data_IF_931911275756
#
_entry.id   IF_931911275756
#
_cell.length_a   1.000
_cell.length_b   1.000
_cell.length_c   1.000
_cell.angle_alpha   90.00
_cell.angle_beta   90.00
_cell.angle_gamma   90.00
#
_symmetry.space_group_name_H-M   'P 1'
#
loop_
_entity.id
_entity.type
_entity.pdbx_description
1 polymer ?
#
# COMPACT_ATOMS: atom_id res chain seq x y z
N UNK A 1 -0.82 17.26 4.07
CA UNK A 1 -1.25 15.68 4.65
C UNK A 1 -1.27 15.48 2.96
N UNK A 2 -0.32 14.15 2.76
CA UNK A 2 -0.89 13.37 0.95
C UNK A 2 -1.58 12.48 1.56
N UNK A 3 -1.85 11.57 0.50
CA UNK A 3 -2.92 10.50 -0.02
C UNK A 3 -1.85 9.45 -0.72
N UNK A 4 -1.49 8.20 -0.51
CA UNK A 4 -0.89 7.35 -0.94
C UNK A 4 -2.00 6.14 -1.39
N UNK A 5 -2.18 6.42 -2.99
CA UNK A 5 -2.55 4.95 -3.69
C UNK A 5 -1.98 4.01 -4.41
N UNK A 6 -2.34 2.75 -4.13
CA UNK A 6 -1.25 1.97 -4.92
C UNK A 6 -2.23 0.94 -4.91
N UNK A 7 -1.74 0.26 -6.41
CA UNK A 7 -2.91 -0.70 -7.14
C UNK A 7 -2.21 -1.79 -7.52
N UNK A 8 -2.30 -2.77 -6.44
CA UNK A 8 -1.81 -4.19 -6.81
C UNK A 8 -2.79 -5.06 -7.53
N UNK A 9 -1.80 -6.18 -8.37
CA UNK A 9 -2.80 -7.17 -9.16
C UNK A 9 -2.07 -8.15 -8.70
N UNK A 10 -2.73 -9.30 -8.44
CA UNK A 10 -1.82 -10.72 -7.89
C UNK A 10 -2.24 -11.52 -8.94
N UNK A 11 -1.27 -12.47 -9.01
CA UNK A 11 -2.11 -13.76 -9.56
C UNK A 11 -2.76 -14.69 -8.31
N UNK A 12 -3.96 -14.82 -8.67
CA UNK A 12 -5.19 -15.09 -8.08
C UNK A 12 -4.70 -16.14 -6.76
N UNK A 13 -4.12 -17.28 -7.43
CA UNK A 13 -3.87 -18.26 -6.53
C UNK A 13 -3.13 -17.79 -5.53
N UNK A 14 -2.38 -16.70 -5.18
CA UNK A 14 -1.31 -16.14 -4.39
C UNK A 14 -1.54 -15.11 -3.83
N UNK A 15 -3.12 -14.73 -3.98
CA UNK A 15 -3.84 -13.87 -2.96
C UNK A 15 -3.79 -14.02 -1.70
N UNK A 16 -3.64 -15.71 -1.03
CA UNK A 16 -4.06 -15.72 0.52
C UNK A 16 -2.56 -15.21 1.01
N UNK A 17 -1.31 -15.40 -0.09
CA UNK A 17 0.32 -15.32 0.23
C UNK A 17 0.13 -13.92 0.82
N UNK A 18 -0.53 -13.04 -0.10
CA UNK A 18 -0.35 -11.38 0.08
C UNK A 18 -1.04 -11.02 1.53
N UNK A 19 -2.43 -11.72 1.76
CA UNK A 19 -3.07 -11.60 2.84
C UNK A 19 -2.64 -11.75 4.09
N UNK A 20 -1.43 -12.54 3.90
CA UNK A 20 -0.45 -13.53 5.24
C UNK A 20 0.56 -12.07 5.41
N UNK A 21 1.05 -12.08 4.34
CA UNK A 21 2.32 -10.81 4.38
C UNK A 21 1.35 -9.50 4.91
N UNK A 22 0.80 -9.08 4.47
CA UNK A 22 -0.14 -7.86 4.57
C UNK A 22 -0.02 -7.77 5.79
N UNK A 23 -0.75 -9.25 6.82
CA UNK A 23 -1.28 -8.86 8.00
C UNK A 23 -0.33 -9.01 8.81
N UNK A 24 1.24 -9.57 8.90
CA UNK A 24 1.99 -9.83 9.04
C UNK A 24 2.46 -8.33 9.38
N UNK A 25 2.39 -7.55 8.22
CA UNK A 25 3.61 -5.79 8.45
C UNK A 25 2.90 -4.95 8.32
N UNK A 26 1.26 -4.70 8.28
CA UNK A 26 0.53 -3.68 8.31
C UNK A 26 0.80 -2.57 9.80
N UNK A 27 1.12 -3.40 10.70
CA UNK A 27 0.76 -2.60 12.20
C UNK A 27 2.35 -1.86 11.86
N UNK A 28 3.50 -2.40 11.47
CA UNK A 28 4.81 -1.19 11.24
C UNK A 28 4.47 -0.53 9.71
N UNK A 29 3.63 -0.36 8.74
CA UNK A 29 3.69 0.35 7.87
C UNK A 29 2.77 1.30 8.54
N UNK A 30 1.84 0.93 9.29
CA UNK A 30 0.81 2.11 9.62
C UNK A 30 1.68 3.19 11.11
N UNK A 31 2.61 2.32 11.30
CA UNK A 31 3.65 2.89 12.71
C UNK A 31 4.88 3.69 12.06
N UNK A 32 5.15 4.03 10.72
CA UNK A 32 5.71 4.75 9.94
C UNK A 32 6.24 6.01 10.34
N UNK A 33 6.78 6.92 10.60
CA UNK A 33 6.68 8.30 10.75
C UNK A 33 6.47 8.80 10.22
N UNK A 34 5.30 9.91 10.17
CA UNK A 34 4.36 10.52 9.41
C UNK A 34 2.99 10.16 8.58
N UNK A 35 2.99 8.78 8.77
CA UNK A 35 1.88 8.21 8.88
C UNK A 35 0.66 8.37 9.44
N UNK A 36 -0.57 8.64 9.23
CA UNK A 36 -1.38 9.12 10.48
C UNK A 36 -2.69 7.73 9.68
N UNK A 37 -2.75 7.05 8.93
CA UNK A 37 -3.73 6.17 7.93
C UNK A 37 -3.45 5.22 7.02
N UNK A 38 -3.93 3.64 7.69
CA UNK A 38 -3.77 3.15 6.13
C UNK A 38 -4.98 1.88 6.29
N UNK A 39 -5.71 1.89 5.05
CA UNK A 39 -6.41 0.54 4.65
C UNK A 39 -5.71 -0.44 3.87
N UNK A 40 -5.88 -1.64 3.58
CA UNK A 40 -6.19 -2.26 2.46
C UNK A 40 -7.52 -2.43 1.76
N UNK A 41 -7.86 -2.22 0.72
CA UNK A 41 -9.27 -2.39 -0.43
C UNK A 41 -9.15 -3.20 -1.12
N UNK A 42 -10.09 -3.86 -1.23
CA UNK A 42 -10.22 -5.07 -2.04
C UNK A 42 -11.28 -4.37 -3.63
N UNK A 43 -11.04 -4.73 -4.68
CA UNK A 43 -11.88 -4.59 -5.85
C UNK A 43 -13.05 -5.25 -5.82
N UNK A 44 -14.02 -4.64 -5.95
CA UNK A 44 -15.58 -5.41 -6.20
C UNK A 44 -15.83 -5.81 -7.16
N UNK A 45 -15.21 -5.91 -7.97
CA UNK A 45 -15.14 -6.63 -9.41
C UNK A 45 -14.60 -7.82 -9.68
N UNK A 46 -13.16 -7.74 -9.13
CA UNK A 46 -11.33 -8.60 -9.27
C UNK A 46 -11.33 -8.95 -8.15
N UNK A 47 -11.33 -10.46 -7.68
CA UNK A 47 -11.17 -11.11 -6.38
C UNK A 47 -9.38 -11.00 -6.24
N UNK A 48 -8.82 -10.63 -7.48
CA UNK A 48 -7.06 -10.27 -7.21
C UNK A 48 -6.72 -9.05 -6.98
N UNK A 49 -7.59 -7.68 -7.41
CA UNK A 49 -6.83 -6.94 -7.39
C UNK A 49 -7.31 -6.14 -5.94
N UNK A 50 -6.07 -5.40 -5.23
CA UNK A 50 -6.12 -4.68 -4.26
C UNK A 50 -5.50 -3.24 -4.13
N UNK A 51 -5.88 -2.63 -2.95
CA UNK A 51 -5.42 -1.49 -3.03
C UNK A 51 -5.06 -0.98 -1.36
N UNK A 52 -3.92 -0.41 -1.81
CA UNK A 52 -3.78 0.48 -0.29
C UNK A 52 -3.71 1.87 -0.30
N UNK A 53 -4.64 2.32 0.68
CA UNK A 53 -4.54 3.70 1.22
C UNK A 53 -4.10 4.09 2.04
N UNK A 54 -3.35 5.73 2.13
CA UNK A 54 -2.31 5.69 3.12
C UNK A 54 -2.61 6.96 3.22
N UNK A 55 -2.64 7.66 4.56
CA UNK A 55 -2.24 9.24 5.05
C UNK A 55 -0.40 9.60 5.01
N UNK A 56 -0.39 10.55 4.47
CA UNK A 56 1.31 10.67 5.12
C UNK A 56 1.74 12.50 5.02
N UNK A 57 2.17 12.41 5.90
CA UNK A 57 2.35 13.79 6.56
C UNK A 57 2.82 15.09 5.67
N UNK A 58 3.67 14.63 4.66
CA UNK A 58 4.01 15.07 3.77
C UNK A 58 5.18 14.04 2.59
N UNK A 59 4.97 14.45 1.37
CA UNK A 59 6.11 13.83 0.69
C UNK A 59 7.44 12.86 0.99
N UNK A 60 7.98 13.95 2.02
CA UNK A 60 9.44 13.36 2.54
C UNK A 60 9.20 12.07 3.10
N UNK A 61 8.23 11.84 4.27
CA UNK A 61 7.91 10.98 5.23
C UNK A 61 7.56 9.83 4.07
N UNK A 62 6.88 9.42 3.14
CA UNK A 62 6.85 8.55 2.54
C UNK A 62 8.23 8.10 1.70
N UNK A 63 8.93 9.47 0.80
CA UNK A 63 10.01 9.10 0.98
C UNK A 63 11.53 8.38 1.88
N UNK A 64 10.96 8.57 2.85
CA UNK A 64 11.59 7.97 3.94
C UNK A 64 11.31 6.59 4.39
N UNK A 65 10.06 6.25 4.12
CA UNK A 65 9.68 4.93 4.14
C UNK A 65 10.15 4.30 3.29
N UNK A 66 10.20 4.53 2.06
CA UNK A 66 10.13 4.09 0.86
C UNK A 66 12.11 3.58 0.39
N UNK A 67 12.51 4.38 1.43
CA UNK A 67 14.19 4.80 1.49
C UNK A 67 14.49 2.84 2.59
N UNK A 68 13.67 2.78 3.37
CA UNK A 68 13.82 2.00 4.44
C UNK A 68 14.16 0.71 3.98
N UNK A 69 15.27 -0.29 4.83
CA UNK A 69 15.35 -1.71 4.59
C UNK A 69 14.36 -2.65 4.68
N UNK A 70 13.40 -1.84 5.75
CA UNK A 70 11.58 -2.56 5.86
C UNK A 70 10.85 -2.72 4.35
N UNK A 71 10.68 -1.43 3.91
CA UNK A 71 10.19 -1.30 2.83
C UNK A 71 10.34 -1.94 1.73
N UNK A 72 11.86 -2.30 1.33
CA UNK A 72 12.91 -2.87 0.46
C UNK A 72 12.32 -3.89 0.68
N UNK A 73 11.89 -5.03 1.61
CA UNK A 73 11.69 -6.28 1.82
C UNK A 73 10.51 -6.39 1.94
N UNK A 74 9.82 -5.89 2.19
CA UNK A 74 8.05 -5.89 1.99
C UNK A 74 7.74 -5.64 0.49
N UNK A 75 8.66 -4.88 -0.03
CA UNK A 75 8.02 -4.51 -1.45
C UNK A 75 8.23 -6.15 -2.30
N UNK A 76 9.76 -6.27 -2.18
CA UNK A 76 9.93 -7.56 -2.91
C UNK A 76 9.20 -8.80 -2.43
N UNK A 77 9.14 -9.47 -1.22
CA UNK A 77 7.99 -10.43 -1.47
C UNK A 77 6.77 -10.04 -2.21
N UNK A 78 6.17 -8.97 -1.89
CA UNK A 78 4.89 -8.00 -2.33
C UNK A 78 5.03 -8.23 -3.89
N UNK A 79 5.72 -7.41 -4.38
CA UNK A 79 6.18 -7.74 -6.19
C UNK A 79 6.09 -8.69 -6.72
N UNK A 80 6.68 -10.25 -5.75
CA UNK A 80 7.10 -11.68 -6.53
C UNK A 80 5.70 -12.20 -6.52
N UNK A 81 4.43 -11.60 -5.79
CA UNK A 81 3.35 -12.30 -6.03
C UNK A 81 2.38 -11.47 -7.13
N UNK A 82 3.13 -10.27 -7.96
CA UNK A 82 2.21 -9.96 -8.93
C UNK A 82 1.65 -10.60 -10.00
N UNK A 83 0.69 -10.54 -10.71
CA UNK A 83 0.32 -10.80 -12.38
C UNK A 83 0.63 -9.79 -13.40
N UNK A 84 0.66 -8.47 -12.70
CA UNK A 84 0.48 -7.30 -13.02
C UNK A 84 1.52 -6.07 -12.60
N UNK A 85 1.81 -5.32 -13.39
CA UNK A 85 2.79 -4.19 -12.65
C UNK A 85 1.73 -3.21 -11.88
N UNK A 86 2.71 -3.26 -10.27
CA UNK A 86 1.55 -1.95 -9.61
C UNK A 86 2.03 -0.96 -10.06
N UNK A 87 0.47 0.12 -10.01
CA UNK A 87 0.23 1.59 -9.91
C UNK A 87 0.25 2.15 -8.80
N UNK A 88 0.89 3.67 -9.02
CA UNK A 88 0.80 4.22 -7.40
C UNK A 88 0.81 5.47 -7.83
N UNK A 89 -0.18 6.44 -7.01
CA UNK A 89 -0.50 7.99 -7.04
C UNK A 89 0.16 8.19 -5.48
N UNK A 90 0.14 9.76 -5.62
CA UNK A 90 0.59 10.83 -4.81
C UNK A 90 -0.59 11.43 -4.99
N UNK A 91 -1.67 11.88 -4.13
CA UNK A 91 -2.94 12.62 -4.31
C UNK A 91 -2.88 13.85 -2.71
N UNK A 92 -3.53 14.47 -2.83
CA UNK A 92 -3.70 15.57 -1.65
C UNK A 92 -5.43 15.94 -2.23
N UNK A 93 -6.26 16.25 -0.97
CA UNK A 93 -7.53 16.07 -1.22
C UNK A 93 -7.73 18.03 -1.33
N UNK A 94 -8.32 17.89 -2.61
CA UNK A 94 -8.90 19.51 -2.70
C UNK A 94 -10.04 20.44 -2.10
N UNK A 95 -11.15 19.42 -2.62
CA UNK A 95 -11.99 19.36 -1.62
C UNK A 95 -12.85 18.37 -1.10
N UNK A 96 -12.93 18.31 0.23
CA UNK A 96 -13.58 17.34 1.06
C UNK A 96 -15.10 17.73 1.44
N UNK A 97 -16.08 16.37 1.29
CA UNK A 97 -17.66 17.28 1.41
C UNK A 97 -18.07 15.93 2.70
N UNK A 98 -18.48 16.51 3.36
CA UNK A 98 -19.20 15.17 4.60
C UNK A 98 -20.45 14.65 4.15
#
# INVERSE_FOLDING_TARGET
MMIRIVKMTFVPERVPEFLELFAARKERIRNQEGCSHLELLKDIAQDNVYFTYSYWDGPEYLEQYRCSDFFADTWKHTKALFADKAQAWSVRQEVVLD
#
